data_IF_626421587749
#
_entry.id   IF_626421587749
#
_cell.length_a   1.000
_cell.length_b   1.000
_cell.length_c   1.000
_cell.angle_alpha   90.00
_cell.angle_beta   90.00
_cell.angle_gamma   90.00
#
_symmetry.space_group_name_H-M   'P 1'
#
loop_
_entity.id
_entity.type
_entity.pdbx_description
1 polymer ?
#
# COMPACT_ATOMS: atom_id res chain seq x y z
N UNK A 1 -9.56 -4.36 -7.14
CA UNK A 1 -8.20 -3.73 -6.24
C UNK A 1 -7.47 -2.75 -6.91
N UNK A 2 -6.86 -2.06 -6.33
CA UNK A 2 -6.53 -0.67 -7.19
C UNK A 2 -4.89 -0.47 -6.64
N UNK A 3 -3.91 -0.08 -7.09
CA UNK A 3 -2.67 0.46 -6.42
C UNK A 3 -1.91 1.67 -7.14
N UNK A 4 -1.70 2.37 -6.32
CA UNK A 4 -1.18 3.84 -6.46
C UNK A 4 0.13 3.60 -5.70
N UNK A 5 1.08 4.23 -6.98
CA UNK A 5 2.52 4.36 -6.45
C UNK A 5 3.21 5.75 -6.22
N UNK A 6 3.29 6.04 -5.49
CA UNK A 6 3.91 7.27 -4.85
C UNK A 6 5.53 7.32 -5.64
N UNK A 7 5.79 8.22 -6.37
CA UNK A 7 7.81 8.22 -6.82
C UNK A 7 7.76 9.83 -6.74
N UNK A 8 8.79 9.42 -5.65
CA UNK A 8 9.57 10.87 -5.25
C UNK A 8 10.78 10.70 -4.17
N UNK A 9 11.51 11.43 -4.36
CA UNK A 9 13.25 11.28 -3.50
C UNK A 9 12.95 11.75 -2.23
N UNK A 10 13.94 11.58 -1.95
CA UNK A 10 13.81 11.30 0.52
C UNK A 10 14.05 12.99 0.00
N UNK A 11 13.20 13.91 0.42
CA UNK A 11 13.17 15.11 0.19
C UNK A 11 11.98 15.72 -0.71
N UNK A 12 11.31 15.05 -1.24
CA UNK A 12 10.32 15.92 -2.58
C UNK A 12 8.96 15.01 -2.66
N UNK A 13 8.40 14.34 -1.21
CA UNK A 13 6.79 14.04 -1.24
C UNK A 13 6.09 12.72 -1.41
N UNK A 14 7.18 11.63 -1.52
CA UNK A 14 6.21 10.66 -1.51
C UNK A 14 5.71 10.26 -0.07
N UNK A 15 6.44 10.66 1.11
CA UNK A 15 6.00 10.57 2.52
C UNK A 15 4.72 11.77 2.68
N UNK A 16 5.23 12.71 2.22
CA UNK A 16 3.88 13.81 2.23
C UNK A 16 2.60 13.59 1.29
N UNK A 17 2.46 12.56 0.34
CA UNK A 17 1.42 11.72 -0.72
C UNK A 17 1.04 11.01 0.13
N UNK A 18 1.85 10.39 1.73
CA UNK A 18 0.76 8.88 1.91
C UNK A 18 0.32 10.31 3.08
N UNK A 19 1.50 10.97 3.58
CA UNK A 19 0.78 11.91 4.83
C UNK A 19 -0.61 12.59 4.30
N UNK A 20 -0.84 13.24 3.02
CA UNK A 20 -2.47 13.72 2.88
C UNK A 20 -3.25 12.89 1.92
N UNK A 21 -3.00 10.97 2.23
CA UNK A 21 -3.92 10.13 2.10
C UNK A 21 -4.37 10.06 3.38
N UNK A 22 -3.40 9.87 4.69
CA UNK A 22 -3.62 9.99 6.14
C UNK A 22 -4.43 11.09 6.38
N UNK A 23 -4.09 12.23 6.03
CA UNK A 23 -4.87 13.23 6.49
C UNK A 23 -6.42 13.20 5.61
N UNK A 24 -6.57 13.04 4.73
CA UNK A 24 -7.98 12.55 4.09
C UNK A 24 -8.63 11.75 4.38
N UNK A 25 -7.90 10.37 5.09
CA UNK A 25 -8.59 9.48 5.74
C UNK A 25 -9.22 10.22 7.59
N UNK A 26 -8.46 10.95 8.03
CA UNK A 26 -8.69 10.75 9.65
C UNK A 26 -10.11 11.83 9.36
N UNK A 27 -9.88 12.92 8.18
CA UNK A 27 -10.84 14.01 8.09
C UNK A 27 -12.27 13.52 7.55
N UNK A 28 -12.07 12.28 7.05
CA UNK A 28 -13.78 11.61 7.26
C UNK A 28 -14.12 10.40 8.09
N UNK A 29 -12.93 10.43 9.19
CA UNK A 29 -12.89 9.81 10.17
C UNK A 29 -12.75 7.95 10.17
N UNK A 30 -11.86 7.73 9.34
CA UNK A 30 -11.54 6.67 8.81
C UNK A 30 -10.04 6.48 9.03
N UNK A 31 -9.52 5.43 9.19
CA UNK A 31 -7.87 5.01 9.54
C UNK A 31 -7.73 4.10 8.60
N UNK A 32 -6.53 4.10 7.86
CA UNK A 32 -5.72 3.17 7.42
C UNK A 32 -4.55 2.45 8.11
N UNK A 33 -4.14 1.27 7.81
CA UNK A 33 -2.86 0.95 8.84
C UNK A 33 -1.63 1.46 7.69
N UNK A 34 -0.50 1.42 8.14
CA UNK A 34 0.54 2.29 7.89
C UNK A 34 1.67 0.96 8.10
N UNK A 35 1.84 0.39 6.92
CA UNK A 35 3.14 -0.79 7.17
C UNK A 35 4.06 0.32 6.30
N UNK A 36 5.62 -0.29 7.36
CA UNK A 36 6.63 0.08 6.73
C UNK A 36 7.31 -0.97 6.04
N UNK A 37 7.35 -0.97 4.62
CA UNK A 37 7.92 -1.83 4.04
C UNK A 37 9.40 -2.84 4.18
N UNK A 38 10.09 -1.21 4.50
CA UNK A 38 11.36 -2.12 4.95
C UNK A 38 12.09 -3.08 5.95
N UNK A 39 10.88 -3.58 6.76
CA UNK A 39 10.96 -4.60 7.69
C UNK A 39 10.18 -5.54 6.97
N UNK A 40 9.98 -6.10 5.54
CA UNK A 40 9.39 -7.55 5.24
C UNK A 40 10.37 -7.62 3.95
N UNK A 41 10.63 -8.70 4.15
CA UNK A 41 10.85 -9.02 2.07
C UNK A 41 9.56 -9.11 1.20
N UNK A 42 9.85 -9.44 0.28
CA UNK A 42 9.04 -9.29 -0.93
C UNK A 42 7.86 -10.05 -0.58
N UNK A 43 7.88 -11.48 -0.97
CA UNK A 43 6.46 -12.14 -0.47
C UNK A 43 6.55 -12.18 1.52
N UNK A 44 6.72 -11.25 1.94
CA UNK A 44 6.79 -11.05 3.78
C UNK A 44 5.14 -9.49 3.41
N UNK A 45 5.96 -8.43 2.11
CA UNK A 45 4.95 -7.82 2.34
C UNK A 45 3.79 -8.68 1.72
N UNK A 46 3.19 -9.21 0.56
CA UNK A 46 2.19 -9.69 0.44
C UNK A 46 1.60 -10.45 1.08
N UNK A 47 1.73 -11.08 2.20
CA UNK A 47 1.19 -11.60 3.62
C UNK A 47 0.33 -11.15 4.16
N UNK A 48 1.08 -9.91 4.77
CA UNK A 48 0.65 -8.34 5.40
C UNK A 48 -0.25 -8.28 4.91
N UNK A 49 0.11 -7.54 3.74
CA UNK A 49 -1.30 -6.97 2.79
C UNK A 49 -2.27 -8.34 2.54
N UNK A 50 -2.14 -9.02 2.62
CA UNK A 50 -3.53 -10.02 2.72
C UNK A 50 -4.09 -9.92 4.18
N UNK A 51 -3.49 -10.06 5.09
CA UNK A 51 -3.77 -10.13 6.53
C UNK A 51 -4.73 -9.26 6.64
N UNK A 52 -4.36 -7.87 6.47
CA UNK A 52 -5.21 -7.10 5.92
C UNK A 52 -5.91 -6.39 5.44
N UNK A 53 -5.90 -7.15 4.47
CA UNK A 53 -7.34 -7.36 3.51
C UNK A 53 -8.25 -8.12 4.11
N UNK A 54 -7.88 -9.35 4.50
CA UNK A 54 -8.92 -10.40 5.36
C UNK A 54 -9.46 -9.68 6.62
N UNK A 55 -8.67 -8.52 7.41
CA UNK A 55 -8.96 -7.93 8.81
C UNK A 55 -10.25 -7.09 8.29
N UNK A 56 -10.75 -6.49 7.25
CA UNK A 56 -11.71 -5.74 6.36
C UNK A 56 -10.70 -4.35 6.29
N UNK A 57 -9.39 -4.27 6.52
CA UNK A 57 -9.01 -3.06 5.73
C UNK A 57 -9.21 -2.68 4.18
N UNK A 58 -9.78 -1.74 3.75
CA UNK A 58 -10.11 -1.61 2.32
C UNK A 58 -9.17 -0.30 1.81
N UNK A 59 -8.19 0.50 2.97
CA UNK A 59 -7.19 0.80 1.88
C UNK A 59 -5.71 1.18 3.22
N UNK A 60 -4.67 0.74 2.63
CA UNK A 60 -3.66 0.29 3.14
C UNK A 60 -2.71 1.50 2.49
N UNK A 61 -1.87 1.76 3.50
CA UNK A 61 -1.15 3.05 3.67
C UNK A 61 0.35 1.80 3.29
N UNK A 62 1.66 1.91 2.32
CA UNK A 62 2.87 1.07 2.71
C UNK A 62 3.87 1.76 1.95
N UNK A 63 4.40 1.92 3.18
CA UNK A 63 5.67 3.32 3.10
C UNK A 63 7.17 2.25 2.89
N UNK A 64 8.20 3.63 2.49
CA UNK A 64 9.47 2.36 2.16
C UNK A 64 9.76 1.11 1.61
N UNK A 65 9.27 0.99 0.26
CA UNK A 65 8.79 0.20 -0.64
C UNK A 65 9.89 0.30 -1.72
N UNK A 66 10.85 -0.33 -1.38
CA UNK A 66 11.59 -1.38 -3.03
C UNK A 66 11.30 -1.49 -3.99
N UNK A 67 11.81 -1.37 -5.29
CA UNK A 67 11.64 -1.73 -6.56
C UNK A 67 10.73 -2.66 -6.26
N UNK A 68 11.88 -4.01 -6.12
CA UNK A 68 11.27 -4.91 -5.79
C UNK A 68 9.57 -5.51 -5.66
N UNK A 69 10.04 -4.66 -4.31
CA UNK A 69 8.85 -4.60 -3.74
C UNK A 69 7.54 -4.18 -4.40
N UNK A 70 7.99 -3.00 -4.81
CA UNK A 70 6.25 -2.47 -6.00
C UNK A 70 6.05 -3.42 -7.01
N UNK A 71 7.52 -4.06 -7.88
CA UNK A 71 6.98 -4.78 -8.57
C UNK A 71 6.29 -6.23 -8.04
N UNK A 72 6.50 -6.59 -6.40
CA UNK A 72 6.23 -8.17 -6.85
C UNK A 72 4.51 -7.82 -6.34
N UNK A 73 4.04 -6.35 -5.84
CA UNK A 73 2.64 -6.16 -5.13
C UNK A 73 1.86 -5.70 -6.66
N UNK A 74 2.33 -5.56 -8.08
CA UNK A 74 2.00 -4.89 -8.72
C UNK A 74 1.63 -6.35 -9.48
N UNK A 75 2.04 -7.52 -9.36
CA UNK A 75 2.04 -8.79 -10.04
C UNK A 75 1.29 -9.74 -9.38
N UNK A 76 1.18 -9.53 -8.17
CA UNK A 76 0.06 -10.16 -6.99
C UNK A 76 -1.07 -9.28 -7.60
N UNK A 77 -1.42 -7.69 -7.57
CA UNK A 77 -2.44 -7.26 -8.55
C UNK A 77 -3.18 -8.06 -9.54
N UNK A 78 -2.45 -8.26 -10.57
CA UNK A 78 -2.58 -9.03 -11.92
C UNK A 78 -2.79 -10.28 -12.01
N UNK A 79 -2.62 -11.19 -10.43
CA UNK A 79 -3.11 -12.62 -10.78
C UNK A 79 -4.94 -12.35 -9.88
N UNK A 80 -5.02 -11.45 -9.44
CA UNK A 80 -5.89 -11.36 -7.92
C UNK A 80 -6.94 -10.37 -9.16
N UNK A 81 -7.20 -10.11 -10.34
CA UNK A 81 -8.16 -9.32 -11.20
C UNK A 81 -10.09 -9.87 -10.44
N UNK A 82 -9.98 -11.11 -10.45
CA UNK A 82 -10.78 -11.32 -10.83
C UNK A 82 -11.63 -11.73 -9.20
N UNK A 83 -10.59 -11.63 -8.15
CA UNK A 83 -10.97 -12.31 -6.40
C UNK A 83 -12.08 -11.14 -6.23
N UNK A 84 -12.96 -11.19 -5.55
CA UNK A 84 -14.06 -10.65 -5.29
C UNK A 84 -13.83 -10.07 -3.25
N UNK A 85 -12.44 -10.93 -3.01
CA UNK A 85 -12.20 -11.05 -1.36
C UNK A 85 -11.40 -9.55 -1.56
N UNK A 86 -10.75 -9.20 -2.68
CA UNK A 86 -9.94 -7.72 -2.85
C UNK A 86 -10.69 -6.73 -3.58
N UNK A 87 -11.84 -6.34 -3.70
CA UNK A 87 -12.87 -5.61 -4.28
C UNK A 87 -12.89 -4.33 -3.32
N UNK A 88 -13.00 -3.52 -3.77
CA UNK A 88 -12.79 -1.58 -3.29
C UNK A 88 -11.42 -1.51 -2.43
N UNK A 89 -10.46 -2.56 -1.93
CA UNK A 89 -9.59 -2.48 -1.60
C UNK A 89 -8.49 -1.85 -2.68
N UNK A 90 -7.89 -0.45 -2.13
CA UNK A 90 -6.62 0.39 -2.34
C UNK A 90 -5.34 0.55 -1.58
N UNK A 91 -4.53 0.20 -2.16
CA UNK A 91 -3.15 -0.04 -1.48
C UNK A 91 -1.91 1.49 -2.31
N UNK A 92 -1.67 2.02 -1.29
CA UNK A 92 -0.95 3.38 -1.55
C UNK A 92 0.89 2.94 -1.16
N UNK A 93 1.46 2.56 -2.23
CA UNK A 93 2.96 2.62 -2.14
C UNK A 93 3.82 3.61 -2.41
N UNK A 94 4.71 4.18 -1.25
CA UNK A 94 5.64 5.31 -1.23
C UNK A 94 6.82 4.21 -1.59
N UNK A 95 7.27 4.56 -3.01
CA UNK A 95 9.19 4.28 -3.13
C UNK A 95 9.79 4.56 -2.33
N UNK A 96 10.92 4.00 -1.72
CA UNK A 96 12.06 4.36 -1.21
C UNK A 96 13.07 5.10 -2.27
N UNK A 97 14.08 5.74 -1.94
CA UNK A 97 15.01 5.98 -3.26
C UNK A 97 16.27 4.83 -3.87
#
# INVERSE_FOLDING_TARGET
MQIQIFMGNAGDGATGKLQAVQDRLDFVGESAPIIQAGAYGEDGLLQILEVRAAGGQREILVDDCSRQQILRVLEWQSCLEHEPRFDGLVIHLARKD
#
